data_IF_756225766040
#
_entry.id   IF_756225766040
#
_cell.length_a   1.000
_cell.length_b   1.000
_cell.length_c   1.000
_cell.angle_alpha   90.00
_cell.angle_beta   90.00
_cell.angle_gamma   90.00
#
_symmetry.space_group_name_H-M   'P 1'
#
loop_
_entity.id
_entity.type
_entity.pdbx_description
1 polymer ?
#
# COMPACT_ATOMS: atom_id res chain seq x y z
N UNK A 1 3.55 2.00 23.24
CA UNK A 1 3.45 2.98 21.95
C UNK A 1 3.06 4.48 22.30
N UNK A 2 3.46 5.66 21.65
CA UNK A 2 3.12 6.70 21.92
C UNK A 2 1.65 7.13 21.27
N UNK A 3 0.97 8.25 21.59
CA UNK A 3 -0.15 8.72 21.17
C UNK A 3 0.18 9.40 19.91
N UNK A 4 1.21 9.58 19.22
CA UNK A 4 1.61 10.39 18.16
C UNK A 4 1.74 9.54 16.84
N UNK A 5 2.31 7.57 17.39
CA UNK A 5 1.90 6.76 16.76
C UNK A 5 0.41 6.06 16.33
N UNK A 6 -0.17 5.98 18.09
CA UNK A 6 -1.44 5.10 17.70
C UNK A 6 -2.00 6.30 16.72
N UNK A 7 -2.28 7.33 16.85
CA UNK A 7 -3.06 7.78 15.48
C UNK A 7 -2.61 8.17 14.17
N UNK A 8 -1.05 7.56 14.10
CA UNK A 8 -0.78 7.76 12.77
C UNK A 8 -0.77 5.94 11.95
N UNK A 9 -1.53 5.32 13.21
CA UNK A 9 -1.60 3.74 12.97
C UNK A 9 -3.43 4.25 12.25
N UNK A 10 -4.05 4.64 13.04
CA UNK A 10 -5.74 4.84 13.19
C UNK A 10 -5.88 6.10 11.54
N UNK A 11 -4.92 6.63 11.58
CA UNK A 11 -5.14 7.33 10.08
C UNK A 11 -4.34 6.09 8.43
N UNK A 12 -3.40 4.89 9.32
CA UNK A 12 -3.10 4.24 7.89
C UNK A 12 -4.48 3.19 7.67
N UNK A 13 -5.25 2.97 8.98
CA UNK A 13 -6.35 2.21 8.44
C UNK A 13 -7.63 2.73 8.17
N UNK A 14 -7.68 4.15 8.26
CA UNK A 14 -8.60 4.67 7.47
C UNK A 14 -8.50 4.71 6.04
N UNK A 15 -6.89 4.81 5.62
CA UNK A 15 -6.77 4.89 4.43
C UNK A 15 -7.30 3.26 3.58
N UNK A 16 -6.70 2.63 4.24
CA UNK A 16 -6.54 1.15 3.87
C UNK A 16 -8.09 0.82 3.82
N UNK A 17 -8.99 1.13 4.70
CA UNK A 17 -10.48 1.05 4.76
C UNK A 17 -10.75 1.78 3.23
N UNK A 18 -10.01 2.48 2.82
CA UNK A 18 -10.73 3.49 1.60
C UNK A 18 -9.94 2.79 0.74
N UNK A 19 -9.28 2.46 0.37
CA UNK A 19 -8.73 1.60 -0.47
C UNK A 19 -8.94 0.31 -0.97
N UNK A 20 -9.33 -0.68 0.42
CA UNK A 20 -10.16 -1.27 0.42
C UNK A 20 -11.59 -1.18 -0.63
N UNK A 21 -12.22 0.31 -0.63
CA UNK A 21 -13.49 0.20 -1.24
C UNK A 21 -12.81 0.77 -2.83
N UNK A 22 -12.01 0.98 -2.99
CA UNK A 22 -11.47 1.41 -4.37
C UNK A 22 -10.98 0.20 -4.97
N UNK A 23 -10.53 -0.79 -4.23
CA UNK A 23 -10.15 -2.26 -4.91
C UNK A 23 -10.99 -3.42 -5.93
N UNK A 24 -12.08 -2.71 -5.47
CA UNK A 24 -12.96 -3.86 -5.63
C UNK A 24 -13.54 -3.43 -6.91
N UNK A 25 -12.57 -2.33 -7.51
CA UNK A 25 -13.20 -2.12 -9.17
C UNK A 25 -12.00 -1.29 -9.53
N UNK A 26 -10.94 -0.98 -8.89
CA UNK A 26 -9.29 -0.75 -9.67
C UNK A 26 -8.07 -1.35 -9.03
N UNK A 27 -7.25 -1.94 -9.40
CA UNK A 27 -6.12 -2.70 -9.11
C UNK A 27 -5.18 -2.10 -8.37
N UNK A 28 -5.58 -0.41 -8.43
CA UNK A 28 -4.94 0.72 -7.89
C UNK A 28 -5.25 0.78 -6.45
N UNK A 29 -6.57 0.29 -6.24
CA UNK A 29 -6.64 0.28 -5.18
C UNK A 29 -6.10 -1.40 -4.47
N UNK A 30 -5.94 -2.14 -5.33
CA UNK A 30 -5.53 -3.56 -4.11
C UNK A 30 -4.03 -3.02 -3.69
N UNK A 31 -3.24 -2.40 -4.64
CA UNK A 31 -1.80 -2.07 -4.95
C UNK A 31 -1.63 -1.39 -3.33
N UNK A 32 -2.68 -0.26 -3.18
CA UNK A 32 -2.70 0.70 -2.32
C UNK A 32 -2.75 -0.37 -1.00
N UNK A 33 -3.44 -1.57 -0.82
CA UNK A 33 -3.60 -1.96 0.15
C UNK A 33 -2.44 -2.55 0.61
N UNK A 34 -1.69 -3.50 -0.32
CA UNK A 34 -0.50 -3.50 0.51
C UNK A 34 0.66 -3.30 0.68
N UNK A 35 0.66 -1.84 0.15
CA UNK A 35 1.12 -0.80 0.55
C UNK A 35 0.73 -0.59 2.15
N UNK A 36 -0.57 -0.69 2.59
CA UNK A 36 -0.51 0.10 3.99
C UNK A 36 -0.13 -1.28 4.99
N UNK A 37 -0.55 -2.49 4.13
CA UNK A 37 -0.64 -3.89 4.97
C UNK A 37 1.50 -3.66 5.33
N UNK A 38 2.22 -3.53 4.42
CA UNK A 38 3.60 -3.83 4.71
C UNK A 38 3.85 -2.36 5.72
N UNK A 39 3.27 -1.11 5.48
CA UNK A 39 3.94 -0.12 6.50
C UNK A 39 3.46 -0.60 7.97
N UNK A 40 2.12 -1.51 7.76
CA UNK A 40 1.37 -1.75 9.22
C UNK A 40 2.54 -3.22 9.79
N UNK A 41 3.08 -3.96 8.69
CA UNK A 41 4.26 -4.91 9.58
C UNK A 41 5.47 -4.22 9.71
N UNK A 42 6.00 -3.60 8.62
CA UNK A 42 7.13 -2.82 9.63
C UNK A 42 6.99 -1.91 10.65
N UNK A 43 6.03 -1.54 10.92
CA UNK A 43 5.19 -0.70 12.44
C UNK A 43 5.16 -1.56 13.32
N UNK A 44 4.99 -2.89 13.00
CA UNK A 44 4.30 -3.88 14.17
C UNK A 44 5.13 -5.09 14.45
N UNK A 45 6.40 -5.40 13.27
CA UNK A 45 7.10 -6.24 13.41
C UNK A 45 8.99 -5.84 13.18
N UNK A 46 8.80 -4.55 12.74
CA UNK A 46 9.95 -3.64 12.49
C UNK A 46 11.20 -4.26 11.07
N UNK A 47 11.64 -3.60 11.19
CA UNK A 47 12.84 -3.67 9.73
C UNK A 47 13.29 -5.06 9.36
N UNK A 48 13.47 -5.68 10.42
CA UNK A 48 14.22 -6.86 10.13
C UNK A 48 13.34 -8.20 10.31
N UNK A 49 11.98 -7.95 9.97
CA UNK A 49 10.84 -9.02 9.65
C UNK A 49 11.62 -9.56 8.42
N UNK A 50 11.69 -11.30 8.86
CA UNK A 50 12.01 -12.58 8.01
C UNK A 50 11.18 -12.41 6.44
N UNK A 51 10.02 -11.73 6.45
CA UNK A 51 9.46 -11.63 5.10
C UNK A 51 9.10 -10.10 4.60
N UNK A 52 9.85 -9.58 5.36
CA UNK A 52 9.56 -7.68 4.78
C UNK A 52 10.37 -7.48 3.29
N UNK A 53 11.62 -8.64 2.75
CA UNK A 53 12.45 -8.18 1.74
C UNK A 53 11.26 -8.63 0.87
N UNK A 54 10.68 -10.35 0.95
CA UNK A 54 9.58 -10.81 0.12
C UNK A 54 8.08 -9.94 -0.16
N UNK A 55 7.75 -9.90 0.60
CA UNK A 55 6.67 -8.25 1.21
C UNK A 55 7.09 -7.61 -0.21
N UNK A 56 8.04 -6.86 0.09
CA UNK A 56 8.55 -5.56 -0.92
C UNK A 56 8.30 -6.09 -2.02
N UNK A 57 9.41 -7.08 -2.53
CA UNK A 57 9.61 -7.70 -4.11
C UNK A 57 8.71 -7.74 -4.67
N UNK A 58 7.62 -8.65 -3.67
CA UNK A 58 6.29 -8.77 -4.69
C UNK A 58 5.41 -7.70 -4.95
N UNK A 59 5.55 -6.86 -3.85
CA UNK A 59 4.82 -5.40 -4.06
C UNK A 59 5.24 -4.53 -5.20
N UNK A 60 7.05 -4.40 -5.73
CA UNK A 60 7.62 -3.49 -6.71
C UNK A 60 6.84 -4.56 -7.63
N UNK A 61 6.90 -5.60 -7.85
CA UNK A 61 6.18 -6.59 -8.83
C UNK A 61 4.89 -6.19 -9.49
N UNK A 62 3.82 -6.36 -8.83
CA UNK A 62 2.77 -5.90 -8.88
C UNK A 62 2.48 -4.11 -9.31
N UNK A 63 3.46 -3.17 -8.47
CA UNK A 63 3.25 -2.44 -9.24
C UNK A 63 3.37 -1.72 -10.36
N UNK A 64 5.03 -2.57 -10.71
CA UNK A 64 5.52 -2.13 -12.26
C UNK A 64 4.09 -2.99 -13.35
N UNK A 65 3.75 -4.50 -12.88
CA UNK A 65 2.46 -4.67 -13.80
C UNK A 65 0.86 -3.97 -14.07
N UNK A 66 0.92 -3.30 -12.53
CA UNK A 66 -0.35 -2.35 -12.37
C UNK A 66 0.08 -0.65 -13.13
N UNK A 67 0.64 -0.08 -13.14
CA UNK A 67 1.32 0.95 -13.76
C UNK A 67 0.76 0.27 -15.14
N UNK A 68 1.70 -1.01 -15.78
CA UNK A 68 1.95 -1.15 -16.77
C UNK A 68 0.50 -1.23 -17.73
N UNK A 69 -0.38 -2.16 -16.59
CA UNK A 69 -1.87 -2.30 -17.31
C UNK A 69 -2.61 -1.18 -17.05
N UNK A 70 -2.28 -0.07 -16.59
CA UNK A 70 -3.43 0.62 -16.28
C UNK A 70 -3.53 1.67 -17.84
N UNK A 71 -5.12 1.26 -18.05
CA UNK A 71 -5.33 2.22 -19.24
C UNK A 71 -5.63 3.99 -18.71
N UNK A 72 -5.26 4.36 -17.71
CA UNK A 72 -5.40 5.79 -17.33
C UNK A 72 -4.16 6.39 -16.69
N UNK A 73 -3.06 5.61 -16.95
CA UNK A 73 -1.65 5.84 -16.83
C UNK A 73 -0.99 7.56 -17.36
N UNK A 74 -1.94 7.95 -18.03
CA UNK A 74 -1.66 9.23 -18.67
C UNK A 74 -2.44 10.15 -17.56
N UNK A 75 -3.30 9.84 -17.13
CA UNK A 75 -4.03 10.92 -16.01
C UNK A 75 -2.67 11.64 -15.24
N UNK A 76 -2.64 12.68 -14.78
CA UNK A 76 -1.85 13.76 -13.90
C UNK A 76 -2.13 13.12 -12.33
N UNK A 77 -2.98 12.36 -11.63
CA UNK A 77 -3.07 12.21 -10.80
C UNK A 77 -2.65 10.58 -10.46
N UNK A 78 -2.78 10.18 -12.01
CA UNK A 78 -2.15 8.07 -12.08
C UNK A 78 -0.03 8.23 -11.89
N UNK A 79 -0.09 8.99 -12.67
CA UNK A 79 1.73 9.65 -12.89
C UNK A 79 2.24 10.00 -11.18
N UNK A 80 1.57 9.97 -10.54
CA UNK A 80 1.69 10.26 -9.08
C UNK A 80 2.47 9.22 -8.68
N UNK A 81 1.98 8.08 -8.57
CA UNK A 81 1.69 6.61 -8.50
C UNK A 81 2.61 5.58 -9.11
#
# INVERSE_FOLDING_TARGET
>A
MSDAQLRRMDEIESLRQKAYTLSRSDRLGHLMIKSFDLIQSVHRDGMNSENLSWDLQALTREHAKTISEDPNSNEILRSLL
#
